data_IF_879348723309
#
_entry.id   IF_879348723309
#
_cell.length_a   1.000
_cell.length_b   1.000
_cell.length_c   1.000
_cell.angle_alpha   90.00
_cell.angle_beta   90.00
_cell.angle_gamma   90.00
#
_symmetry.space_group_name_H-M   'P 1'
#
loop_
_entity.id
_entity.type
_entity.pdbx_description
1 polymer ?
#
# COMPACT_ATOMS: atom_id res chain seq x y z
N UNK A 1 -23.45 -1.08 -27.80
CA UNK A 1 -23.73 -0.44 -26.84
C UNK A 1 -24.39 -1.22 -25.72
N UNK A 2 -23.43 -1.88 -24.28
CA UNK A 2 -24.38 -2.46 -23.66
C UNK A 2 -24.54 -1.51 -22.36
N UNK A 3 -25.86 -1.67 -21.70
CA UNK A 3 -26.46 -0.59 -20.63
C UNK A 3 -26.59 -2.03 -19.36
N UNK A 4 -25.97 -1.55 -18.05
CA UNK A 4 -26.15 -2.11 -16.89
C UNK A 4 -26.20 -1.14 -16.69
N UNK A 5 -27.34 -1.19 -15.56
CA UNK A 5 -28.85 -0.60 -14.63
C UNK A 5 -28.86 -1.42 -13.30
N UNK A 6 -28.61 -0.64 -12.34
CA UNK A 6 -28.86 -0.92 -10.97
C UNK A 6 -29.79 -0.28 -10.02
N UNK A 7 -30.65 -1.06 -9.67
CA UNK A 7 -32.31 -0.46 -9.13
C UNK A 7 -31.95 -1.10 -7.57
N UNK A 8 -32.20 0.28 -6.80
CA UNK A 8 -32.18 0.24 -5.45
C UNK A 8 -33.97 0.71 -4.99
N UNK A 9 -34.15 0.08 -4.09
CA UNK A 9 -35.70 0.47 -3.40
C UNK A 9 -35.47 2.23 -2.68
N UNK A 10 -34.29 2.01 -2.37
CA UNK A 10 -34.43 3.34 -1.40
C UNK A 10 -33.10 4.34 -1.97
N UNK A 11 -33.54 5.46 -2.03
CA UNK A 11 -32.23 6.75 -2.57
C UNK A 11 -30.88 6.59 -1.71
N UNK A 12 -30.14 6.57 -2.56
CA UNK A 12 -28.64 5.71 -2.90
C UNK A 12 -28.10 7.48 -2.06
N UNK A 13 -27.24 7.37 -1.58
CA UNK A 13 -25.57 7.91 -1.21
C UNK A 13 -25.04 7.84 -2.33
N UNK A 14 -24.14 9.17 -1.93
CA UNK A 14 -23.06 9.43 -3.40
C UNK A 14 -21.69 8.44 -2.83
N UNK A 15 -21.97 7.73 -1.60
CA UNK A 15 -20.97 7.35 -1.18
C UNK A 15 -21.18 5.77 -1.79
N UNK A 16 -22.75 5.27 -2.14
CA UNK A 16 -23.28 4.18 -2.58
C UNK A 16 -23.07 4.16 -4.20
N UNK A 17 -23.43 5.41 -4.66
CA UNK A 17 -23.33 5.51 -6.18
C UNK A 17 -21.91 5.31 -6.77
N UNK A 18 -20.73 5.60 -5.91
CA UNK A 18 -19.15 5.48 -6.41
C UNK A 18 -18.85 4.38 -6.51
N UNK A 19 -19.72 3.57 -5.05
CA UNK A 19 -18.85 1.87 -5.37
C UNK A 19 -19.84 1.22 -6.21
N UNK A 20 -21.06 1.43 -6.12
CA UNK A 20 -21.82 0.61 -7.67
C UNK A 20 -21.36 0.75 -8.88
N UNK A 21 -20.98 2.72 -9.37
CA UNK A 21 -19.82 2.53 -10.29
C UNK A 21 -18.33 2.23 -10.52
N UNK A 22 -17.82 2.01 -9.27
CA UNK A 22 -16.73 1.32 -9.42
C UNK A 22 -16.97 -0.23 -9.87
N UNK A 23 -18.01 -1.12 -9.29
CA UNK A 23 -18.13 -2.52 -9.58
C UNK A 23 -18.68 -2.44 -11.24
N UNK A 24 -19.28 -1.16 -11.80
CA UNK A 24 -19.73 -1.57 -13.36
C UNK A 24 -18.73 -1.31 -14.11
N UNK A 25 -17.57 -0.49 -13.16
CA UNK A 25 -16.16 -0.45 -14.37
C UNK A 25 -15.55 -1.55 -14.45
N UNK A 26 -15.30 -2.27 -13.33
CA UNK A 26 -14.67 -3.52 -13.21
C UNK A 26 -15.37 -4.36 -13.62
N UNK A 27 -16.70 -4.63 -14.13
CA UNK A 27 -17.47 -5.75 -14.65
C UNK A 27 -17.51 -5.16 -16.54
N UNK A 28 -17.38 -3.86 -16.66
CA UNK A 28 -16.84 -3.68 -17.89
C UNK A 28 -15.56 -4.16 -18.99
N UNK A 29 -14.62 -3.67 -17.96
CA UNK A 29 -13.39 -4.04 -18.08
C UNK A 29 -12.98 -6.09 -18.31
N UNK A 30 -13.91 -6.13 -17.20
CA UNK A 30 -14.06 -7.93 -17.60
C UNK A 30 -14.31 -8.19 -19.00
N UNK A 31 -15.46 -7.56 -19.43
CA UNK A 31 -15.81 -7.82 -21.20
C UNK A 31 -15.46 -7.60 -21.63
N UNK A 32 -14.65 -6.34 -22.26
CA UNK A 32 -13.90 -6.24 -22.35
C UNK A 32 -12.69 -6.87 -22.79
N UNK A 33 -11.82 -7.43 -21.82
CA UNK A 33 -10.56 -8.01 -21.59
C UNK A 33 -10.35 -9.46 -22.10
N UNK A 34 -12.30 -10.34 -22.03
CA UNK A 34 -12.30 -11.37 -22.72
C UNK A 34 -12.78 -11.69 -24.11
N UNK A 35 -12.01 -12.09 -25.12
CA UNK A 35 -12.35 -12.59 -25.91
C UNK A 35 -13.62 -13.55 -26.38
N UNK A 36 -13.80 -13.09 -27.64
CA UNK A 36 -15.09 -13.94 -28.03
C UNK A 36 -16.37 -13.48 -26.89
N UNK A 37 -16.40 -12.78 -25.60
CA UNK A 37 -17.58 -12.52 -25.43
C UNK A 37 -18.64 -12.08 -25.81
N UNK A 38 -18.21 -11.43 -26.76
CA UNK A 38 -19.30 -10.86 -27.90
C UNK A 38 -20.31 -12.37 -28.05
N UNK A 39 -19.77 -13.14 -27.92
CA UNK A 39 -21.33 -14.18 -28.62
C UNK A 39 -21.71 -14.76 -28.15
N UNK A 40 -21.98 -14.57 -26.41
CA UNK A 40 -23.07 -14.62 -25.71
C UNK A 40 -23.90 -13.70 -26.03
N UNK A 41 -24.18 -12.35 -26.28
CA UNK A 41 -25.21 -11.98 -26.92
C UNK A 41 -25.63 -12.27 -28.07
N UNK A 42 -26.00 -12.98 -28.86
CA UNK A 42 -26.46 -14.47 -29.93
C UNK A 42 -27.23 -15.36 -29.29
N UNK A 43 -27.46 -15.40 -28.23
CA UNK A 43 -27.88 -16.37 -28.14
C UNK A 43 -29.73 -16.53 -27.95
N UNK A 44 -30.09 -15.38 -28.73
CA UNK A 44 -31.67 -14.89 -28.84
C UNK A 44 -31.58 -15.97 -30.70
N UNK A 45 -30.56 -15.86 -30.90
CA UNK A 45 -30.65 -16.25 -32.80
C UNK A 45 -30.01 -17.59 -32.73
N UNK A 46 -29.92 -18.36 -31.57
CA UNK A 46 -29.25 -19.42 -31.14
C UNK A 46 -29.60 -20.70 -32.81
N UNK A 47 -30.81 -20.54 -33.70
CA UNK A 47 -31.22 -21.24 -34.21
C UNK A 47 -30.29 -21.03 -35.26
N UNK A 48 -29.70 -20.08 -36.08
CA UNK A 48 -29.47 -19.59 -37.03
C UNK A 48 -27.74 -19.81 -37.23
N UNK A 49 -27.30 -20.50 -36.00
CA UNK A 49 -25.85 -20.87 -36.65
C UNK A 49 -25.46 -22.24 -35.94
N UNK A 50 -24.60 -22.85 -36.35
CA UNK A 50 -23.75 -24.27 -36.33
C UNK A 50 -23.47 -25.23 -35.27
N UNK A 51 -23.63 -26.19 -35.31
CA UNK A 51 -23.54 -26.67 -33.77
C UNK A 51 -22.08 -26.18 -33.12
N UNK A 52 -20.50 -25.93 -33.95
CA UNK A 52 -19.87 -25.71 -33.33
C UNK A 52 -19.94 -24.03 -33.17
N UNK A 53 -20.18 -23.29 -33.21
CA UNK A 53 -21.13 -22.06 -33.10
C UNK A 53 -21.44 -21.83 -31.58
N UNK A 54 -22.76 -22.87 -31.81
CA UNK A 54 -23.77 -22.94 -30.24
C UNK A 54 -22.95 -23.42 -29.45
N UNK A 55 -22.02 -24.00 -29.51
CA UNK A 55 -21.07 -24.48 -28.07
C UNK A 55 -20.39 -22.96 -27.14
N UNK A 56 -20.09 -22.03 -28.72
CA UNK A 56 -18.97 -20.94 -27.97
C UNK A 56 -20.09 -20.05 -27.11
N UNK A 57 -21.69 -19.68 -28.09
CA UNK A 57 -22.61 -18.97 -27.76
C UNK A 57 -22.70 -19.70 -26.02
N UNK A 58 -23.17 -20.85 -25.38
CA UNK A 58 -23.36 -21.11 -24.60
C UNK A 58 -22.58 -21.19 -23.51
N UNK A 59 -21.21 -21.26 -23.75
CA UNK A 59 -20.41 -20.99 -23.03
C UNK A 59 -20.27 -19.86 -22.57
N UNK A 60 -20.16 -18.80 -23.55
CA UNK A 60 -19.74 -17.34 -23.18
C UNK A 60 -21.37 -16.86 -22.65
N UNK A 61 -22.58 -17.24 -22.79
CA UNK A 61 -23.94 -16.85 -21.90
C UNK A 61 -24.06 -17.17 -20.35
N UNK A 62 -23.57 -18.85 -20.04
CA UNK A 62 -23.12 -18.94 -19.03
C UNK A 62 -22.46 -18.39 -18.30
N UNK A 63 -21.25 -17.85 -18.95
CA UNK A 63 -20.29 -17.12 -18.07
C UNK A 63 -20.86 -15.80 -17.88
N UNK A 64 -21.19 -14.96 -18.66
CA UNK A 64 -22.21 -13.38 -18.65
C UNK A 64 -22.88 -13.79 -17.07
N UNK A 65 -23.64 -14.54 -17.75
CA UNK A 65 -24.51 -14.55 -16.50
C UNK A 65 -24.20 -14.80 -15.19
N UNK A 66 -23.35 -15.70 -15.08
CA UNK A 66 -22.65 -15.72 -13.95
C UNK A 66 -21.41 -14.35 -13.41
N UNK A 67 -21.21 -13.45 -14.41
CA UNK A 67 -20.44 -12.24 -13.70
C UNK A 67 -21.79 -11.33 -13.56
N UNK A 68 -23.08 -11.52 -14.11
CA UNK A 68 -23.80 -10.67 -13.63
C UNK A 68 -24.25 -11.16 -12.09
N UNK A 69 -24.74 -12.49 -11.82
CA UNK A 69 -24.42 -12.76 -10.68
C UNK A 69 -23.68 -12.25 -9.46
N UNK A 70 -22.93 -12.63 -9.97
CA UNK A 70 -21.28 -11.83 -8.56
C UNK A 70 -21.78 -10.54 -8.68
N UNK A 71 -21.95 -9.65 -10.16
CA UNK A 71 -21.81 -8.01 -9.81
C UNK A 71 -23.27 -7.90 -8.64
N UNK A 72 -24.06 -8.56 -8.30
CA UNK A 72 -25.18 -8.07 -7.64
C UNK A 72 -24.92 -8.54 -6.79
N UNK A 73 -24.15 -9.69 -6.33
CA UNK A 73 -23.54 -10.04 -5.20
C UNK A 73 -23.04 -9.26 -4.47
N UNK A 74 -21.96 -8.48 -5.20
CA UNK A 74 -21.08 -7.42 -4.66
C UNK A 74 -21.05 -6.18 -4.33
N UNK A 75 -22.41 -6.01 -4.90
CA UNK A 75 -23.36 -4.55 -4.83
C UNK A 75 -24.08 -4.57 -3.77
N UNK A 76 -24.57 -5.73 -3.45
CA UNK A 76 -25.28 -6.00 -2.08
C UNK A 76 -24.47 -6.38 -1.27
N UNK A 77 -23.28 -6.92 -0.96
CA UNK A 77 -22.48 -7.15 -0.35
C UNK A 77 -21.92 -5.49 0.22
N UNK A 78 -21.25 -4.46 -0.57
CA UNK A 78 -20.18 -3.94 -0.46
C UNK A 78 -21.64 -2.35 0.36
N UNK A 79 -22.85 -2.44 -0.28
CA UNK A 79 -23.98 -1.71 -0.17
C UNK A 79 -25.11 -1.54 0.94
N UNK A 80 -24.92 -2.81 1.91
CA UNK A 80 -25.71 -3.18 2.95
C UNK A 80 -25.12 -2.30 4.47
N UNK A 81 -26.05 -2.38 4.57
CA UNK A 81 -25.06 -1.61 6.19
C UNK A 81 -24.96 -2.56 7.17
N UNK A 82 -23.52 -2.87 7.30
CA UNK A 82 -22.69 -3.18 8.53
C UNK A 82 -23.02 -3.48 9.51
N UNK A 83 -23.13 -3.89 10.68
CA UNK A 83 -23.45 -4.16 11.63
C UNK A 83 -21.89 -3.62 12.54
N UNK A 84 -21.84 -3.29 13.70
CA UNK A 84 -21.52 -2.51 14.43
C UNK A 84 -20.75 -3.32 15.03
N UNK A 85 -20.56 -4.97 14.94
CA UNK A 85 -19.20 -5.82 14.75
C UNK A 85 -18.27 -5.60 13.92
N UNK A 86 -19.36 -5.77 12.45
CA UNK A 86 -18.69 -5.68 11.27
C UNK A 86 -17.39 -4.63 10.98
N UNK A 87 -17.88 -3.16 12.01
CA UNK A 87 -17.26 -2.11 11.65
C UNK A 87 -16.25 -2.11 12.68
N UNK A 88 -16.34 -2.55 13.74
CA UNK A 88 -15.21 -2.55 14.68
C UNK A 88 -14.58 -3.75 13.92
N UNK A 89 -14.59 -4.83 13.54
CA UNK A 89 -13.91 -6.54 13.00
C UNK A 89 -12.71 -5.09 12.13
N UNK A 90 -13.91 -4.06 11.03
CA UNK A 90 -13.33 -3.41 10.30
C UNK A 90 -11.75 -2.42 10.47
N UNK A 91 -12.09 -2.06 11.97
CA UNK A 91 -11.16 -1.26 12.76
C UNK A 91 -10.06 -1.98 12.98
N UNK A 92 -10.83 -3.08 13.68
CA UNK A 92 -9.46 -3.64 14.37
C UNK A 92 -8.34 -4.49 13.51
N UNK A 93 -9.45 -4.50 11.96
CA UNK A 93 -8.23 -5.06 11.40
C UNK A 93 -6.62 -4.10 10.87
N UNK A 94 -6.92 -2.96 11.35
CA UNK A 94 -5.83 -1.47 11.28
C UNK A 94 -5.17 -1.98 12.54
N UNK A 95 -3.57 -2.32 12.42
CA UNK A 95 -2.91 -3.41 13.08
C UNK A 95 -2.46 -1.74 14.31
N UNK A 96 -2.54 -0.60 13.79
CA UNK A 96 -2.69 0.60 14.57
C UNK A 96 -3.67 0.71 15.85
N UNK A 97 -5.16 0.93 15.38
CA UNK A 97 -6.44 0.62 15.83
C UNK A 97 -6.24 -0.81 16.97
N UNK A 98 -5.91 -1.36 16.46
CA UNK A 98 -6.17 -3.05 17.36
C UNK A 98 -4.55 -2.73 18.40
N UNK A 99 -3.28 -2.33 18.29
CA UNK A 99 -2.82 -1.73 19.15
C UNK A 99 -2.91 -0.65 19.95
N UNK A 100 -3.70 0.09 19.74
CA UNK A 100 -4.24 1.08 20.81
C UNK A 100 -5.22 0.85 21.52
N UNK A 101 -6.55 0.09 21.08
CA UNK A 101 -7.26 -0.23 21.85
C UNK A 101 -6.41 -1.63 22.87
N UNK A 102 -5.35 -2.27 22.43
CA UNK A 102 -4.95 -3.13 23.64
C UNK A 102 -4.17 -2.56 24.39
N UNK A 103 -3.78 -1.26 24.60
CA UNK A 103 -3.19 -0.39 25.23
C UNK A 103 -4.16 0.31 26.18
N UNK A 104 -4.93 0.59 25.70
CA UNK A 104 -6.37 1.24 26.46
C UNK A 104 -6.69 0.24 27.58
N UNK A 105 -6.89 -1.28 26.83
CA UNK A 105 -7.87 -2.23 27.76
C UNK A 105 -6.55 -2.51 29.01
N UNK A 106 -5.56 -2.33 29.06
CA UNK A 106 -4.72 -2.17 30.52
C UNK A 106 -5.15 -1.05 31.65
N UNK A 107 -6.33 -0.35 31.52
CA UNK A 107 -6.41 0.36 32.38
C UNK A 107 -6.19 1.82 32.02
N UNK A 108 -6.75 3.14 32.66
CA UNK A 108 -6.36 4.27 32.71
C UNK A 108 -4.81 4.63 32.37
N UNK A 109 -4.75 5.11 30.78
CA UNK A 109 -3.30 5.38 30.78
C UNK A 109 -3.20 6.91 30.42
N UNK A 110 -1.78 6.96 31.30
CA UNK A 110 -1.59 8.90 31.20
C UNK A 110 -1.11 9.05 29.86
N UNK A 111 -1.12 10.62 29.69
CA UNK A 111 -0.97 10.85 28.41
C UNK A 111 0.46 10.75 27.97
N UNK A 112 1.60 10.84 28.94
CA UNK A 112 2.85 10.20 28.83
C UNK A 112 2.72 8.83 28.78
N UNK A 113 2.19 7.78 29.02
CA UNK A 113 2.21 6.35 28.75
C UNK A 113 1.46 5.59 27.32
N UNK A 114 1.06 7.06 26.67
CA UNK A 114 0.71 6.86 25.03
C UNK A 114 1.80 7.43 24.51
N UNK A 115 2.83 5.84 24.13
CA UNK A 115 3.88 5.65 22.98
C UNK A 115 3.77 6.43 21.64
N UNK A 116 3.82 7.47 21.47
CA UNK A 116 3.26 8.46 20.53
C UNK A 116 4.18 7.73 19.18
N UNK A 117 5.45 6.86 19.46
CA UNK A 117 6.05 6.36 18.42
C UNK A 117 5.34 4.85 18.40
N UNK A 118 5.04 4.73 17.00
CA UNK A 118 4.38 3.19 16.59
C UNK A 118 3.41 3.15 16.68
N UNK A 119 2.38 4.18 17.63
CA UNK A 119 0.94 4.14 17.67
C UNK A 119 0.10 5.00 17.01
N UNK A 120 0.74 6.59 17.42
CA UNK A 120 -0.03 7.97 16.86
C UNK A 120 1.05 8.28 15.43
N UNK A 121 2.29 7.68 14.95
CA UNK A 121 3.10 8.11 14.14
C UNK A 121 4.21 6.59 13.96
N UNK A 122 4.24 6.33 12.48
CA UNK A 122 5.24 5.38 12.30
C UNK A 122 6.52 5.84 12.14
N UNK A 123 7.25 6.06 13.16
CA UNK A 123 8.51 6.30 13.70
C UNK A 123 9.64 6.00 13.73
N UNK A 124 9.07 3.80 13.29
CA UNK A 124 10.07 3.17 12.81
C UNK A 124 10.63 3.94 11.19
N UNK A 125 9.18 3.39 10.71
CA UNK A 125 9.10 3.83 9.16
C UNK A 125 10.35 4.87 8.46
N UNK A 126 9.69 6.73 9.46
CA UNK A 126 9.93 7.66 10.04
C UNK A 126 11.47 7.58 9.70
N UNK A 127 12.32 6.78 10.68
CA UNK A 127 13.46 7.09 10.83
C UNK A 127 14.20 5.94 9.75
N UNK A 128 13.82 4.80 9.56
CA UNK A 128 14.08 4.19 8.44
C UNK A 128 14.40 4.98 6.73
N UNK A 129 13.25 6.09 6.61
CA UNK A 129 13.37 7.11 5.12
C UNK A 129 13.97 7.97 5.30
N UNK A 130 14.43 8.60 6.55
CA UNK A 130 15.20 9.56 6.59
C UNK A 130 16.90 9.35 6.96
N UNK A 131 16.82 7.92 6.98
CA UNK A 131 18.59 7.31 6.87
C UNK A 131 18.70 6.94 5.42
N UNK A 132 17.95 6.61 4.74
CA UNK A 132 17.58 6.39 3.45
C UNK A 132 18.35 7.72 2.70
N UNK A 133 17.36 8.63 2.86
CA UNK A 133 17.86 10.04 2.60
C UNK A 133 19.23 10.97 3.01
N UNK A 134 19.67 10.19 4.24
CA UNK A 134 20.58 10.44 4.55
C UNK A 134 21.97 9.33 3.38
N UNK A 135 21.85 8.46 3.03
CA UNK A 135 22.32 8.01 2.17
C UNK A 135 22.19 8.60 0.66
N UNK A 136 21.18 8.76 0.03
CA UNK A 136 21.27 9.37 -1.19
C UNK A 136 21.83 10.84 -1.58
N UNK A 137 21.70 11.45 -0.05
CA UNK A 137 22.30 13.15 0.41
C UNK A 137 23.97 12.69 0.47
N UNK A 138 24.67 11.24 0.67
CA UNK A 138 25.95 11.17 0.52
C UNK A 138 26.42 10.81 -0.77
N UNK A 139 25.21 9.99 -1.60
CA UNK A 139 25.83 9.87 -3.06
C UNK A 139 26.18 10.84 -4.07
N UNK A 140 24.91 11.73 -3.82
CA UNK A 140 24.55 12.88 -4.36
C UNK A 140 25.41 14.07 -4.12
N UNK A 141 26.12 13.85 -2.84
CA UNK A 141 27.78 14.90 -2.68
C UNK A 141 28.84 14.31 -3.60
N UNK A 142 28.99 12.96 -3.96
CA UNK A 142 29.89 12.26 -4.75
C UNK A 142 30.48 11.38 -4.53
N UNK A 143 29.58 9.92 -3.28
CA UNK A 143 30.12 9.00 -2.28
C UNK A 143 29.93 7.98 -3.97
N UNK A 144 30.98 7.10 -4.44
CA UNK A 144 30.70 6.57 -5.20
C UNK A 144 30.26 4.91 -4.82
N UNK A 145 29.19 4.82 -4.77
CA UNK A 145 28.66 3.71 -4.24
C UNK A 145 27.40 3.26 -4.89
N UNK A 146 27.44 1.99 -4.88
CA UNK A 146 25.97 1.50 -5.26
C UNK A 146 25.01 1.56 -4.30
N UNK A 147 23.94 1.75 -4.49
CA UNK A 147 22.68 2.51 -4.04
C UNK A 147 22.15 1.78 -2.65
N UNK A 148 21.82 0.28 -3.29
CA UNK A 148 21.52 -0.98 -3.06
C UNK A 148 22.16 -1.35 -1.81
N UNK A 149 23.89 -1.66 -2.32
CA UNK A 149 24.78 -1.86 -1.08
C UNK A 149 24.83 -1.02 -0.35
N UNK A 150 24.50 0.34 -0.36
CA UNK A 150 24.41 1.47 0.59
C UNK A 150 22.99 0.98 1.89
N UNK A 151 22.66 0.97 0.89
CA UNK A 151 21.59 0.59 2.06
C UNK A 151 21.28 -0.47 2.72
N UNK A 152 21.85 -2.01 2.30
CA UNK A 152 21.92 -2.76 2.90
C UNK A 152 23.17 -2.46 4.16
N UNK A 153 23.83 -2.09 3.84
CA UNK A 153 24.95 -1.97 4.67
C UNK A 153 24.53 -1.22 5.87
N UNK A 154 23.81 0.32 5.40
CA UNK A 154 23.04 1.12 6.94
C UNK A 154 22.22 -0.10 7.67
N UNK A 155 21.71 -0.34 7.62
CA UNK A 155 20.40 -1.20 7.94
C UNK A 155 21.16 -2.37 8.53
N UNK A 156 22.19 -2.97 8.51
CA UNK A 156 22.95 -3.83 9.32
C UNK A 156 23.82 -3.58 10.51
N UNK A 157 24.31 -1.82 9.85
CA UNK A 157 24.78 -0.90 10.99
C UNK A 157 23.59 -0.81 12.33
N UNK A 158 22.44 -0.52 11.86
CA UNK A 158 21.30 0.09 12.25
C UNK A 158 20.61 -1.43 13.35
N UNK A 159 21.22 -2.55 12.98
CA UNK A 159 21.11 -4.13 13.30
C UNK A 159 21.83 -4.21 14.56
N UNK A 160 23.30 -4.17 13.82
CA UNK A 160 24.71 -4.04 15.08
C UNK A 160 24.04 -2.73 16.60
N UNK A 161 23.84 -1.90 16.21
CA UNK A 161 24.76 -0.71 16.81
C UNK A 161 22.99 -0.22 17.57
N UNK A 162 21.69 -0.83 16.92
CA UNK A 162 20.35 -0.29 17.32
C UNK A 162 20.02 1.08 17.13
N UNK A 163 18.89 1.06 16.65
CA UNK A 163 18.04 2.04 16.14
C UNK A 163 18.38 3.44 16.13
N UNK A 164 18.55 3.69 17.95
CA UNK A 164 18.93 4.80 18.68
C UNK A 164 20.37 5.36 18.91
N UNK A 165 21.50 4.84 17.90
CA UNK A 165 22.80 5.19 17.81
C UNK A 165 22.75 6.76 16.65
N UNK A 166 23.27 7.42 17.40
CA UNK A 166 23.76 8.80 17.04
C UNK A 166 25.01 8.53 15.66
N UNK A 167 25.46 7.53 15.54
CA UNK A 167 26.39 7.24 14.89
C UNK A 167 26.34 6.76 13.75
N UNK A 168 25.44 6.10 13.06
CA UNK A 168 25.95 5.54 12.16
C UNK A 168 25.95 5.51 11.07
N UNK A 169 26.08 7.18 10.27
CA UNK A 169 26.90 6.95 9.31
C UNK A 169 28.03 7.41 9.28
N UNK A 170 28.70 7.15 10.76
CA UNK A 170 30.00 7.03 11.53
C UNK A 170 30.60 5.77 11.15
N UNK A 171 29.73 4.60 11.34
CA UNK A 171 30.17 3.52 11.54
C UNK A 171 29.83 2.90 9.73
N UNK A 172 29.02 3.75 8.98
CA UNK A 172 29.16 3.65 7.37
C UNK A 172 30.39 3.61 7.18
N UNK A 173 30.41 4.85 6.76
CA UNK A 173 32.08 5.10 6.39
C UNK A 173 33.25 4.29 6.78
N UNK A 174 33.29 4.01 8.18
CA UNK A 174 34.26 3.54 8.50
C UNK A 174 34.28 1.88 7.99
N UNK A 175 32.97 1.32 7.86
CA UNK A 175 33.06 -0.09 7.30
C UNK A 175 33.90 0.39 6.06
N UNK A 176 32.88 1.08 5.09
CA UNK A 176 33.11 1.27 3.90
C UNK A 176 34.99 1.63 3.50
N UNK A 177 35.51 1.85 4.33
CA UNK A 177 37.00 2.27 3.86
C UNK A 177 37.77 0.48 4.61
N UNK A 178 36.89 0.22 5.60
CA UNK A 178 37.54 -1.03 6.02
C UNK A 178 37.79 -2.21 5.10
N UNK A 179 35.78 -2.53 4.55
CA UNK A 179 35.55 -3.72 3.51
C UNK A 179 36.04 -3.38 2.13
N UNK A 180 35.45 -2.15 1.51
CA UNK A 180 35.41 -1.94 0.40
C UNK A 180 37.10 -0.84 -0.02
N UNK A 181 37.90 -0.65 0.63
CA UNK A 181 38.75 -0.04 0.56
C UNK A 181 38.81 1.38 -0.31
N UNK A 182 37.86 1.71 -0.01
CA UNK A 182 37.37 3.21 -0.67
C UNK A 182 38.41 4.08 -0.57
N UNK A 183 39.26 4.58 1.13
CA UNK A 183 40.29 5.07 1.17
C UNK A 183 39.80 6.99 1.33
N UNK A 184 38.39 6.92 1.78
CA UNK A 184 37.82 7.96 1.79
C UNK A 184 38.18 8.94 2.72
N UNK A 185 39.03 10.15 2.24
CA UNK A 185 39.48 11.10 2.99
C UNK A 185 39.59 11.25 4.29
N UNK A 186 39.67 11.90 5.43
CA UNK A 186 39.18 12.54 6.91
C UNK A 186 37.93 13.26 6.45
N UNK A 187 38.40 14.42 5.16
CA UNK A 187 37.45 16.00 4.68
C UNK A 187 36.58 15.39 4.01
N UNK A 188 36.43 14.43 3.35
CA UNK A 188 34.90 14.15 2.66
C UNK A 188 34.65 13.15 3.44
N UNK A 189 34.68 12.25 4.72
CA UNK A 189 34.35 11.61 5.46
C UNK A 189 33.45 12.73 6.35
N UNK A 190 34.06 13.63 6.87
CA UNK A 190 32.82 14.64 7.29
C UNK A 190 32.06 15.64 6.60
N UNK A 191 32.31 15.89 5.60
CA UNK A 191 31.13 16.07 4.35
C UNK A 191 29.86 15.40 4.19
N UNK A 192 30.57 14.11 3.93
CA UNK A 192 28.98 13.25 3.53
C UNK A 192 28.64 13.03 5.08
N UNK A 193 28.58 12.66 5.87
CA UNK A 193 28.27 12.49 7.85
C UNK A 193 27.61 14.29 7.63
N UNK A 194 27.98 15.17 7.44
CA UNK A 194 27.42 16.63 7.21
C UNK A 194 26.11 16.21 6.48
N UNK A 195 26.36 16.21 5.19
CA UNK A 195 24.92 15.80 4.28
C UNK A 195 24.27 14.97 4.58
N UNK A 196 24.40 13.60 5.05
CA UNK A 196 23.88 12.65 5.95
C UNK A 196 22.41 13.41 6.95
N UNK A 197 23.37 14.13 7.64
CA UNK A 197 22.54 14.22 8.66
C UNK A 197 21.47 15.53 8.51
N UNK A 198 21.88 16.41 7.81
CA UNK A 198 21.49 17.45 7.35
C UNK A 198 19.88 16.82 6.27
N UNK A 199 20.32 16.03 5.52
CA UNK A 199 19.42 15.27 5.00
C UNK A 199 18.53 14.45 5.86
N UNK A 200 18.60 13.81 6.73
CA UNK A 200 17.97 13.25 7.39
C UNK A 200 16.86 13.64 8.48
N UNK A 201 17.65 14.77 8.93
CA UNK A 201 16.77 15.82 10.04
C UNK A 201 15.87 16.48 9.20
N UNK A 202 16.34 16.76 7.63
CA UNK A 202 15.25 17.62 6.71
C UNK A 202 14.08 16.52 6.24
N UNK A 203 14.56 15.38 6.57
CA UNK A 203 13.13 14.14 5.76
C UNK A 203 12.70 14.19 7.27
N UNK A 204 13.15 13.82 7.95
CA UNK A 204 12.08 14.07 9.36
C UNK A 204 11.28 14.80 9.74
N UNK A 205 11.81 16.26 9.40
CA UNK A 205 10.60 17.66 9.44
C UNK A 205 9.65 17.46 8.65
N UNK A 206 9.91 16.98 7.33
CA UNK A 206 8.98 16.84 6.13
C UNK A 206 8.14 15.84 6.08
N UNK A 207 8.91 14.71 6.77
CA UNK A 207 7.46 13.03 6.98
C UNK A 207 6.61 13.62 8.37
N UNK A 208 6.63 14.17 9.16
CA UNK A 208 6.08 14.65 10.56
C UNK A 208 5.05 15.29 9.98
N UNK A 209 3.75 14.18 9.85
CA UNK A 209 2.82 14.17 10.11
C UNK A 209 1.91 13.23 10.61
N UNK A 210 0.58 13.85 11.30
CA UNK A 210 -0.40 13.26 11.96
C UNK A 210 -0.85 12.04 11.32
N UNK A 211 -1.46 11.10 11.88
CA UNK A 211 -1.97 9.68 10.43
C UNK A 211 -3.79 10.73 10.22
N UNK A 212 -4.02 11.21 9.18
CA UNK A 212 -5.10 11.55 8.97
C UNK A 212 -6.05 10.23 8.95
#
# INVERSE_FOLDING_TARGET
MLMVSIIFDEQTTPEIEQIVHKLCLEFSEKLLKTEEIFAAFYISDINNFEDEDKEVIYKYNALVKLWVQELYWNVLEDTREKSEEEKIATLLNKKHMFMTLKKLSKGPTTLEGFDLDDCLFDSTMLSQRARIEGIDAMINFGLKIDRQKALILIDEIVKEYGSNSPKHYNYFIRRLNELEKFSISFIDQVRYIAAAVMAYHAQKIKLIKIYD
#
